data_IF_565052111112
#
_entry.id   IF_565052111112
#
_cell.length_a   1.000
_cell.length_b   1.000
_cell.length_c   1.000
_cell.angle_alpha   90.00
_cell.angle_beta   90.00
_cell.angle_gamma   90.00
#
_symmetry.space_group_name_H-M   'P 1'
#
loop_
_entity.id
_entity.type
_entity.pdbx_description
1 polymer ?
#
# COMPACT_ATOMS: atom_id res chain seq x y z
N UNK A 1 -18.39 -28.06 -17.28
CA UNK A 1 -19.04 -27.28 -16.78
C UNK A 1 -18.61 -25.76 -16.27
N UNK A 2 -18.59 -24.84 -17.68
CA UNK A 2 -18.34 -23.42 -17.82
C UNK A 2 -17.49 -23.13 -16.64
N UNK A 3 -16.24 -22.22 -17.30
CA UNK A 3 -15.91 -21.44 -16.90
C UNK A 3 -16.75 -20.19 -16.30
N UNK A 4 -17.08 -20.13 -15.14
CA UNK A 4 -18.13 -19.12 -14.79
C UNK A 4 -17.21 -17.96 -13.85
N UNK A 5 -16.66 -17.37 -14.96
CA UNK A 5 -16.15 -16.33 -14.75
C UNK A 5 -17.64 -14.65 -14.23
N UNK A 6 -18.11 -14.45 -13.30
CA UNK A 6 -19.03 -14.03 -12.58
C UNK A 6 -18.21 -12.49 -12.35
N UNK A 7 -16.76 -12.50 -12.79
CA UNK A 7 -16.56 -11.19 -12.39
C UNK A 7 -14.79 -10.90 -13.65
N UNK A 8 -15.51 -10.47 -14.80
CA UNK A 8 -14.53 -10.54 -16.10
C UNK A 8 -12.88 -10.15 -15.59
N UNK A 9 -12.09 -10.08 -14.50
CA UNK A 9 -10.84 -9.91 -13.84
C UNK A 9 -10.34 -11.32 -12.82
N UNK A 10 -9.30 -11.44 -12.75
CA UNK A 10 -9.35 -13.10 -11.82
C UNK A 10 -9.06 -12.68 -10.86
N UNK A 11 -8.75 -13.10 -9.67
CA UNK A 11 -8.30 -12.85 -8.59
C UNK A 11 -7.27 -12.09 -8.41
N UNK A 12 -6.32 -13.20 -9.57
CA UNK A 12 -4.96 -13.21 -9.15
C UNK A 12 -4.03 -11.46 -9.89
N UNK A 13 -4.88 -11.68 -10.89
CA UNK A 13 -4.71 -10.29 -11.56
C UNK A 13 -5.34 -9.00 -10.48
N UNK A 14 -6.20 -9.13 -10.20
CA UNK A 14 -6.87 -8.15 -9.33
C UNK A 14 -5.73 -7.68 -8.08
N UNK A 15 -5.22 -8.54 -7.27
CA UNK A 15 -3.95 -8.47 -6.78
C UNK A 15 -2.45 -8.21 -7.44
N UNK A 16 -2.32 -8.61 -8.35
CA UNK A 16 -1.00 -7.90 -9.22
C UNK A 16 -1.58 -6.39 -10.07
N UNK A 17 -2.58 -6.38 -10.00
CA UNK A 17 -3.19 -5.21 -10.65
C UNK A 17 -2.19 -4.10 -9.76
N UNK A 18 -3.31 -4.87 -8.09
CA UNK A 18 -3.26 -3.62 -6.41
C UNK A 18 -1.64 -3.60 -6.45
N UNK A 19 -0.56 -4.73 -6.72
CA UNK A 19 0.49 -4.55 -5.97
C UNK A 19 1.29 -3.28 -7.59
N UNK A 20 1.38 -3.68 -8.36
CA UNK A 20 1.68 -2.77 -9.57
C UNK A 20 1.22 -1.35 -9.50
N UNK A 21 -0.05 -0.71 -8.70
CA UNK A 21 -0.62 0.36 -8.61
C UNK A 21 0.36 0.80 -7.13
N UNK A 22 0.70 -0.32 -5.98
CA UNK A 22 1.38 0.48 -5.05
C UNK A 22 2.92 0.18 -5.36
N UNK A 23 3.49 -0.18 -6.13
CA UNK A 23 4.81 0.45 -6.40
C UNK A 23 5.01 1.48 -7.23
N UNK A 24 3.91 1.56 -8.71
CA UNK A 24 4.20 3.76 -8.92
C UNK A 24 3.88 4.27 -8.09
N UNK A 25 2.90 4.19 -7.20
CA UNK A 25 2.18 4.89 -6.01
C UNK A 25 3.91 5.62 -4.58
N UNK A 26 4.40 4.44 -4.70
CA UNK A 26 5.79 4.41 -3.86
C UNK A 26 6.73 5.39 -4.89
N UNK A 27 6.92 5.05 -6.05
CA UNK A 27 7.42 5.90 -7.24
C UNK A 27 7.18 7.25 -6.76
N UNK A 28 5.70 7.61 -7.13
CA UNK A 28 5.64 9.03 -7.05
C UNK A 28 5.59 9.75 -5.83
N UNK A 29 5.56 8.79 -4.36
CA UNK A 29 5.85 9.41 -3.53
C UNK A 29 7.39 9.73 -3.23
N UNK A 30 8.03 8.62 -3.71
CA UNK A 30 9.72 9.25 -3.24
C UNK A 30 10.38 10.73 -4.26
N UNK A 31 9.14 10.89 -5.19
CA UNK A 31 9.25 11.88 -6.61
C UNK A 31 8.82 13.32 -5.79
N UNK A 32 7.96 13.08 -4.49
CA UNK A 32 7.26 14.45 -4.37
C UNK A 32 8.20 14.92 -2.83
N UNK A 33 8.59 13.24 -2.52
CA UNK A 33 9.72 13.63 -1.15
C UNK A 33 11.30 14.73 -1.26
N UNK A 34 11.42 14.03 -2.69
CA UNK A 34 12.75 14.76 -3.07
C UNK A 34 12.36 16.14 -3.49
N UNK A 35 11.11 16.41 -4.20
CA UNK A 35 10.83 17.81 -4.34
C UNK A 35 10.90 18.57 -2.74
N UNK A 36 10.06 18.07 -1.53
CA UNK A 36 9.78 18.31 -0.53
C UNK A 36 10.96 18.93 -0.08
N UNK A 37 11.98 17.69 0.21
CA UNK A 37 13.62 18.10 0.26
C UNK A 37 14.50 18.90 -0.08
N UNK A 38 14.00 19.65 -1.49
CA UNK A 38 14.65 20.62 -1.80
C UNK A 38 14.05 21.86 -1.54
N UNK A 39 12.58 22.04 -1.73
CA UNK A 39 12.25 23.07 -0.62
C UNK A 39 12.52 23.39 0.22
N UNK A 40 12.60 22.38 1.13
CA UNK A 40 13.02 22.21 2.76
C UNK A 40 14.40 23.21 2.72
N UNK A 41 15.26 22.36 1.90
CA UNK A 41 16.83 22.95 1.84
C UNK A 41 17.09 24.64 1.42
N UNK A 42 16.25 24.99 -0.23
CA UNK A 42 16.17 26.09 -0.32
C UNK A 42 15.63 27.19 0.37
N UNK A 43 14.86 27.07 1.54
CA UNK A 43 14.47 27.47 2.71
C UNK A 43 15.00 27.60 4.11
N UNK A 44 16.15 27.38 4.00
CA UNK A 44 17.24 26.81 5.41
C UNK A 44 16.39 25.82 6.44
N UNK A 45 15.20 24.93 5.64
CA UNK A 45 14.42 24.62 7.21
C UNK A 45 14.86 23.08 7.42
N UNK A 46 16.20 22.88 6.62
CA UNK A 46 16.22 21.60 7.47
C UNK A 46 16.85 21.26 8.50
N UNK A 47 17.17 22.03 9.75
CA UNK A 47 17.21 22.12 10.69
C UNK A 47 16.74 22.32 12.08
N UNK A 48 15.49 22.71 11.34
CA UNK A 48 13.98 23.13 12.19
C UNK A 48 13.32 21.77 12.28
N UNK A 49 13.14 20.75 12.89
CA UNK A 49 12.51 19.70 12.86
C UNK A 49 10.85 19.91 12.74
N UNK A 50 10.57 21.62 13.27
CA UNK A 50 8.98 21.80 13.56
C UNK A 50 8.80 22.76 12.21
N UNK A 51 9.95 23.02 11.19
CA UNK A 51 9.73 24.00 9.96
C UNK A 51 8.49 23.23 9.41
N UNK A 52 7.69 23.93 9.03
CA UNK A 52 6.36 23.70 7.85
C UNK A 52 6.97 24.20 6.63
N UNK A 53 7.53 22.86 5.41
CA UNK A 53 7.94 23.14 4.47
C UNK A 53 6.37 23.93 3.59
N UNK A 54 6.80 25.04 2.94
CA UNK A 54 5.79 25.95 2.05
C UNK A 54 5.88 25.02 1.17
N UNK A 55 4.56 24.02 0.89
CA UNK A 55 4.03 22.84 -0.28
C UNK A 55 2.98 22.97 -0.02
N UNK A 56 2.03 23.00 -1.44
CA UNK A 56 0.74 22.55 -1.46
C UNK A 56 -0.02 21.62 -1.01
N UNK A 57 -0.90 21.16 -0.22
CA UNK A 57 -1.60 20.12 0.18
C UNK A 57 -1.57 18.88 -1.34
N UNK A 58 -1.95 19.61 -2.35
CA UNK A 58 -2.61 19.06 -3.36
C UNK A 58 -1.40 18.36 -4.47
N UNK A 59 -0.20 18.72 -3.65
CA UNK A 59 1.49 17.48 -4.30
C UNK A 59 1.00 16.16 -3.68
N UNK A 60 0.28 15.92 -2.36
CA UNK A 60 0.17 14.84 -1.39
C UNK A 60 -0.81 13.79 -2.23
N UNK A 61 -2.21 14.99 -3.11
CA UNK A 61 -3.59 14.03 -3.53
C UNK A 61 -2.81 12.90 -4.23
N UNK A 62 -1.83 12.92 -5.29
CA UNK A 62 -1.46 11.78 -6.54
C UNK A 62 -0.97 10.27 -5.66
N UNK A 63 -0.15 10.57 -4.58
CA UNK A 63 0.30 9.11 -4.20
C UNK A 63 -0.63 8.79 -2.84
N UNK A 64 -1.72 9.47 -2.49
CA UNK A 64 -3.03 9.14 -2.01
C UNK A 64 -3.73 8.64 -2.63
N UNK A 65 -4.14 9.23 -3.53
CA UNK A 65 -5.42 8.17 -4.35
C UNK A 65 -4.65 7.31 -5.47
N UNK A 66 -3.52 7.03 -5.86
CA UNK A 66 -2.66 5.65 -5.87
C UNK A 66 -3.02 5.11 -4.45
N UNK A 67 -2.26 4.65 -3.29
CA UNK A 67 -2.32 4.15 -2.73
C UNK A 67 -3.70 3.44 -2.34
N UNK A 68 -5.10 4.39 -2.09
CA UNK A 68 -5.74 3.85 -1.97
C UNK A 68 -6.51 2.92 -2.91
N UNK A 69 -5.89 3.37 -4.24
CA UNK A 69 -6.85 2.42 -5.43
C UNK A 69 -6.22 0.91 -5.42
N UNK A 70 -4.72 0.90 -4.95
CA UNK A 70 -3.68 -0.05 -4.96
C UNK A 70 -4.51 -0.96 -4.14
N UNK A 71 -4.41 -0.38 -2.46
CA UNK A 71 -4.88 -0.96 -1.69
C UNK A 71 -6.44 -2.10 -1.83
N UNK A 72 -7.69 -1.01 -2.44
CA UNK A 72 -8.72 -2.07 -2.75
C UNK A 72 -8.52 -2.59 -3.69
N UNK A 73 -7.76 -3.31 -4.53
CA UNK A 73 -7.57 -3.75 -5.50
C UNK A 73 -6.78 -5.79 -5.20
N UNK A 74 -5.78 -5.11 -4.41
CA UNK A 74 -5.14 -5.82 -3.38
C UNK A 74 -6.05 -6.62 -2.40
N UNK A 75 -6.52 -5.69 -1.37
CA UNK A 75 -7.48 -6.48 -0.23
C UNK A 75 -8.67 -7.55 -0.83
N UNK A 76 -9.45 -7.19 -1.76
CA UNK A 76 -10.53 -7.73 -2.35
C UNK A 76 -9.80 -8.72 -2.63
N UNK A 77 -8.78 -8.77 -3.61
CA UNK A 77 -8.44 -10.50 -4.75
C UNK A 77 -7.46 -10.75 -3.03
N UNK A 78 -7.15 -10.66 -2.54
CA UNK A 78 -6.38 -11.72 -1.33
C UNK A 78 -7.55 -11.88 -0.71
N UNK A 79 -8.66 -11.46 0.35
CA UNK A 79 -9.82 -11.87 0.73
C UNK A 79 -10.20 -13.05 -0.30
N UNK A 80 -10.66 -12.99 -1.49
CA UNK A 80 -11.16 -13.32 -2.01
C UNK A 80 -10.63 -14.84 -2.59
N UNK A 81 -9.13 -14.57 -2.28
CA UNK A 81 -8.58 -15.79 -3.00
C UNK A 81 -8.23 -17.02 -1.34
N UNK A 82 -8.05 -16.03 -0.48
CA UNK A 82 -8.17 -17.27 0.77
C UNK A 82 -9.39 -17.59 1.42
N UNK A 83 -10.65 -16.94 0.73
CA UNK A 83 -11.75 -17.51 1.11
C UNK A 83 -12.34 -18.76 0.02
N UNK A 84 -11.67 -18.42 -1.08
CA UNK A 84 -12.32 -19.25 -2.27
C UNK A 84 -11.42 -20.81 -2.44
N UNK A 85 -9.88 -20.39 -2.17
CA UNK A 85 -9.43 -21.76 -1.64
C UNK A 85 -9.20 -22.23 -0.78
N UNK A 86 -10.30 -22.20 0.30
CA UNK A 86 -11.05 -23.09 1.11
C UNK A 86 -12.02 -23.62 1.12
N UNK A 87 -11.65 -24.93 2.35
CA UNK A 87 -12.54 -26.00 1.98
C UNK A 87 -13.89 -25.00 2.73
N UNK A 88 -15.22 -25.88 2.38
CA UNK A 88 -15.90 -25.04 3.01
C UNK A 88 -16.54 -25.10 4.55
N UNK A 89 -15.49 -25.53 5.44
CA UNK A 89 -15.52 -25.85 6.79
C UNK A 89 -14.34 -24.94 7.34
N UNK A 90 -13.69 -24.74 6.50
CA UNK A 90 -12.20 -23.93 7.13
C UNK A 90 -11.92 -22.94 6.32
N UNK A 91 -13.27 -22.27 5.67
CA UNK A 91 -13.55 -21.01 5.36
C UNK A 91 -13.41 -19.50 6.54
N UNK A 92 -13.28 -19.79 7.73
CA UNK A 92 -13.04 -19.04 9.00
C UNK A 92 -11.64 -19.13 9.20
N UNK A 93 -11.25 -20.20 9.26
CA UNK A 93 -9.46 -20.33 9.11
C UNK A 93 -8.61 -19.51 7.72
N UNK A 94 -9.35 -19.54 6.45
CA UNK A 94 -9.06 -19.09 5.27
C UNK A 94 -9.02 -17.28 5.25
N UNK A 95 -10.03 -17.06 6.47
CA UNK A 95 -9.98 -15.82 6.89
C UNK A 95 -9.15 -14.93 8.37
N UNK A 96 -8.94 -15.86 9.11
CA UNK A 96 -8.08 -15.76 9.97
C UNK A 96 -6.25 -15.54 9.53
N UNK A 97 -5.82 -16.86 8.38
CA UNK A 97 -4.65 -16.63 7.38
C UNK A 97 -4.68 -15.09 7.23
N UNK A 98 -5.53 -14.76 6.63
CA UNK A 98 -6.02 -12.74 5.53
C UNK A 98 -4.98 -12.10 6.79
N UNK A 99 -5.85 -12.32 7.92
CA UNK A 99 -5.85 -11.17 9.20
C UNK A 99 -3.95 -11.37 9.76
N UNK A 100 -3.34 -12.44 9.20
CA UNK A 100 -2.57 -12.77 10.01
C UNK A 100 -1.43 -12.55 8.84
N UNK A 101 -1.85 -12.62 7.74
CA UNK A 101 -0.53 -11.65 6.61
C UNK A 101 -0.61 -10.04 6.91
N UNK A 102 -1.98 -9.58 7.04
CA UNK A 102 -1.94 -8.17 7.43
C UNK A 102 -1.02 -7.58 8.67
N UNK A 103 -1.26 -8.67 9.68
CA UNK A 103 -0.84 -8.57 11.16
C UNK A 103 1.33 -8.64 11.07
N UNK A 104 1.38 -9.87 9.95
CA UNK A 104 2.82 -9.65 9.88
C UNK A 104 2.89 -8.72 9.00
N UNK A 105 2.50 -7.74 7.88
CA UNK A 105 2.60 -6.81 7.64
C UNK A 105 2.99 -5.53 8.30
N UNK A 106 2.13 -5.21 9.38
CA UNK A 106 2.28 -4.46 9.91
C UNK A 106 3.71 -4.62 10.77
N UNK A 107 4.17 -5.79 11.63
CA UNK A 107 5.56 -5.57 12.42
C UNK A 107 6.24 -5.61 11.49
N UNK A 108 6.42 -5.85 10.40
CA UNK A 108 7.74 -5.72 8.60
C UNK A 108 7.73 -4.15 8.88
N UNK A 109 6.61 -3.75 8.54
CA UNK A 109 6.43 -2.01 8.44
C UNK A 109 7.34 -1.69 9.54
N UNK A 110 6.99 -1.73 10.78
CA UNK A 110 7.33 -1.48 11.72
C UNK A 110 9.02 -1.76 12.41
N UNK A 111 9.31 -2.97 11.84
CA UNK A 111 11.06 -2.86 11.96
C UNK A 111 11.28 -2.34 10.88
N UNK A 112 11.17 -2.37 9.70
CA UNK A 112 11.58 -1.36 8.60
C UNK A 112 11.94 0.08 9.30
N UNK A 113 10.99 0.95 9.62
CA UNK A 113 10.11 2.11 10.25
C UNK A 113 11.91 2.56 11.43
N UNK A 114 11.78 0.92 12.44
CA UNK A 114 12.97 1.21 12.98
C UNK A 114 14.53 1.00 13.20
N UNK A 115 14.61 0.09 12.26
CA UNK A 115 15.83 0.54 11.11
C UNK A 115 16.37 2.03 10.41
N UNK A 116 15.32 2.71 9.75
CA UNK A 116 15.23 3.81 9.32
C UNK A 116 15.56 4.92 10.68
N UNK A 117 14.67 5.17 11.15
CA UNK A 117 14.74 6.10 12.39
C UNK A 117 15.99 6.08 13.31
N UNK A 118 16.79 4.56 13.66
CA UNK A 118 17.44 4.53 14.42
C UNK A 118 18.61 4.93 13.62
N UNK A 119 19.13 5.72 12.69
CA UNK A 119 19.73 6.30 11.99
C UNK A 119 20.29 7.40 11.41
#
# INVERSE_FOLDING_TARGET
MFTNIHSGITMLQRIGIGILISIVSMVVAAIIETKRLKVAREYGLLDDPNAMVPMKIWWLLPQYLLAGAGDVFTIVGIQEFFYDQMPSDLKSIGLALYLSVLGIGSFLSGFVISIVEKK
#
